data_IF_786559568082
#
_entry.id   IF_786559568082
#
_cell.length_a   1.000
_cell.length_b   1.000
_cell.length_c   1.000
_cell.angle_alpha   90.00
_cell.angle_beta   90.00
_cell.angle_gamma   90.00
#
_symmetry.space_group_name_H-M   'P 1'
#
loop_
_entity.id
_entity.type
_entity.pdbx_description
1 polymer ?
#
# COMPACT_ATOMS: atom_id res chain seq x y z
N UNK A 1 20.95 -5.01 1.05
CA UNK A 1 20.83 -3.66 0.07
C UNK A 1 22.27 -3.06 -0.36
N UNK A 2 23.50 -3.01 0.42
CA UNK A 2 24.22 -2.51 -0.60
C UNK A 2 24.81 -3.48 -2.03
N UNK A 3 24.75 -4.74 -1.94
CA UNK A 3 24.99 -5.59 -3.15
C UNK A 3 24.04 -5.60 -4.03
N UNK A 4 22.52 -5.45 -4.19
CA UNK A 4 21.46 -4.67 -4.67
C UNK A 4 21.93 -3.30 -5.75
N UNK A 5 22.47 -2.32 -4.34
CA UNK A 5 22.40 -0.97 -5.00
C UNK A 5 23.90 -0.73 -6.33
N UNK A 6 24.64 -1.77 -5.74
CA UNK A 6 25.89 -1.71 -6.86
C UNK A 6 25.64 -2.70 -8.02
N UNK A 7 24.55 -2.92 -7.99
CA UNK A 7 24.28 -3.83 -9.69
C UNK A 7 23.01 -3.02 -9.87
N UNK A 8 22.41 -2.57 -9.27
CA UNK A 8 21.26 -1.59 -9.56
C UNK A 8 21.51 -0.70 -10.98
N UNK A 9 20.57 -0.48 -12.10
CA UNK A 9 20.90 0.29 -13.28
C UNK A 9 19.49 0.99 -13.06
N UNK A 10 19.58 2.71 -12.92
CA UNK A 10 18.38 3.26 -13.44
C UNK A 10 18.09 3.06 -14.55
N UNK A 11 16.69 2.74 -15.23
CA UNK A 11 16.11 2.88 -15.99
C UNK A 11 16.05 3.96 -16.66
N UNK A 12 15.86 5.51 -15.71
CA UNK A 12 15.33 6.78 -16.42
C UNK A 12 16.56 7.81 -15.79
N UNK A 13 16.16 8.82 -16.03
CA UNK A 13 17.11 9.60 -15.42
C UNK A 13 16.54 10.07 -13.92
N UNK A 14 17.23 10.49 -13.06
CA UNK A 14 16.55 11.67 -12.15
C UNK A 14 15.88 12.60 -12.33
N UNK A 15 14.39 12.48 -11.48
CA UNK A 15 13.54 13.42 -11.68
C UNK A 15 12.81 13.85 -12.87
N UNK A 16 13.13 12.38 -13.30
CA UNK A 16 11.85 12.25 -14.96
C UNK A 16 10.54 11.90 -14.67
N UNK A 17 10.74 11.00 -13.40
CA UNK A 17 9.04 10.89 -12.93
C UNK A 17 9.07 10.50 -11.76
N UNK A 18 8.35 10.57 -11.12
CA UNK A 18 7.65 10.13 -9.86
C UNK A 18 6.96 8.70 -9.84
N UNK A 19 8.14 7.84 -9.30
CA UNK A 19 7.31 6.18 -8.61
C UNK A 19 7.37 6.30 -7.66
N UNK A 20 6.31 5.45 -6.23
CA UNK A 20 6.40 5.52 -5.03
C UNK A 20 7.00 4.00 -5.29
N UNK A 21 8.27 4.04 -4.01
CA UNK A 21 9.09 3.18 -3.57
C UNK A 21 9.36 2.53 -2.17
N UNK A 22 9.20 1.93 -1.79
CA UNK A 22 9.57 1.36 -0.46
C UNK A 22 10.77 1.30 0.00
N UNK A 23 11.36 0.91 -1.08
CA UNK A 23 12.84 0.61 -1.15
C UNK A 23 13.98 2.05 -1.03
N UNK A 24 12.85 2.94 -2.10
CA UNK A 24 13.68 4.51 -1.84
C UNK A 24 13.72 4.67 -0.80
N UNK A 25 11.92 4.89 -0.08
CA UNK A 25 11.89 5.71 1.50
C UNK A 25 12.90 4.85 2.30
N UNK A 26 13.42 4.04 2.40
CA UNK A 26 13.89 2.83 3.29
C UNK A 26 15.38 2.93 3.34
N UNK A 27 16.29 2.95 1.90
CA UNK A 27 17.44 3.94 1.39
C UNK A 27 17.72 5.29 2.19
N UNK A 28 16.51 6.18 1.66
CA UNK A 28 16.57 7.54 2.49
C UNK A 28 17.02 7.29 3.89
N UNK A 29 15.32 6.66 4.91
CA UNK A 29 15.79 6.75 6.30
C UNK A 29 17.48 6.05 6.44
N UNK A 30 17.67 5.17 5.84
CA UNK A 30 18.99 4.88 6.28
C UNK A 30 20.24 5.80 5.76
N UNK A 31 20.08 6.43 4.59
CA UNK A 31 20.91 7.75 4.02
C UNK A 31 20.98 8.90 5.61
N UNK A 32 19.48 9.04 6.45
CA UNK A 32 19.46 9.96 7.47
C UNK A 32 20.48 9.22 8.39
N UNK A 33 20.32 8.48 8.97
CA UNK A 33 21.27 7.11 9.57
C UNK A 33 22.40 7.60 9.76
N UNK A 34 23.16 7.32 8.87
CA UNK A 34 24.39 7.71 8.28
C UNK A 34 24.99 8.91 8.20
N UNK A 35 24.12 9.57 7.75
CA UNK A 35 24.73 11.45 7.86
C UNK A 35 24.70 12.12 9.59
N UNK A 36 23.40 11.37 10.30
CA UNK A 36 22.92 12.02 11.48
C UNK A 36 24.35 11.38 12.55
N UNK A 37 24.84 9.93 12.05
CA UNK A 37 25.60 8.89 13.04
C UNK A 37 24.34 8.92 14.59
N UNK A 38 23.02 9.00 14.35
CA UNK A 38 22.41 7.96 15.33
C UNK A 38 21.75 7.19 14.48
N UNK A 39 21.05 6.07 15.06
CA UNK A 39 20.42 5.46 14.87
C UNK A 39 18.63 5.79 14.50
N UNK A 40 17.67 5.40 13.46
CA UNK A 40 16.81 5.80 12.66
C UNK A 40 15.42 6.07 14.16
N UNK A 41 15.33 5.70 15.06
CA UNK A 41 14.53 5.71 16.00
C UNK A 41 14.96 6.32 16.66
N UNK A 42 16.62 7.09 17.40
CA UNK A 42 16.61 8.22 18.16
C UNK A 42 16.81 9.40 17.35
N UNK A 43 16.85 9.21 15.97
CA UNK A 43 16.93 10.64 14.92
C UNK A 43 15.46 11.01 14.82
N UNK A 44 14.75 10.19 15.05
CA UNK A 44 13.00 10.21 14.77
C UNK A 44 12.93 11.07 16.41
N UNK A 45 13.01 10.29 17.34
CA UNK A 45 12.91 11.23 18.64
C UNK A 45 13.67 12.50 18.06
N UNK A 46 15.01 12.44 18.75
CA UNK A 46 15.17 13.99 18.70
C UNK A 46 14.80 15.11 17.91
N UNK A 47 14.52 14.81 16.62
CA UNK A 47 13.68 15.98 15.21
C UNK A 47 12.77 16.09 15.29
N UNK A 48 11.92 14.46 15.67
CA UNK A 48 9.59 15.20 15.71
C UNK A 48 9.58 14.49 16.89
N UNK A 49 9.33 13.37 17.22
CA UNK A 49 8.50 13.09 18.21
C UNK A 49 8.78 13.68 19.80
N UNK A 50 10.30 13.86 19.92
CA UNK A 50 10.29 14.56 21.38
C UNK A 50 9.81 15.98 21.33
N UNK A 51 10.03 16.82 20.36
CA UNK A 51 9.67 18.22 20.14
C UNK A 51 8.50 18.24 20.21
N UNK A 52 7.71 17.43 19.36
CA UNK A 52 5.89 17.43 19.36
C UNK A 52 5.18 16.60 20.50
N UNK A 53 6.26 16.06 21.61
CA UNK A 53 5.77 15.15 22.81
C UNK A 53 4.88 14.34 22.54
N UNK A 54 5.55 13.46 21.27
CA UNK A 54 4.65 12.38 21.15
C UNK A 54 5.25 10.78 21.63
N UNK A 55 5.09 10.80 23.05
CA UNK A 55 5.23 9.45 23.64
C UNK A 55 5.49 8.39 23.21
N UNK A 56 4.33 7.96 22.95
CA UNK A 56 3.55 6.54 22.69
C UNK A 56 3.95 6.55 20.85
N UNK A 57 4.74 7.10 20.02
CA UNK A 57 5.14 6.88 19.21
C UNK A 57 6.62 6.66 18.81
N UNK A 58 6.83 5.02 18.49
CA UNK A 58 8.16 4.81 18.18
C UNK A 58 8.27 3.62 17.26
N UNK A 59 9.11 3.06 17.45
CA UNK A 59 9.79 1.91 16.23
C UNK A 59 9.31 0.60 17.25
N UNK A 60 10.47 0.61 18.14
CA UNK A 60 10.45 -0.38 19.49
C UNK A 60 10.37 -0.30 20.00
N UNK A 61 9.23 -1.41 20.48
CA UNK A 61 7.71 -1.64 21.60
C UNK A 61 8.66 -2.54 22.61
N UNK A 62 8.33 -1.97 23.48
CA UNK A 62 8.60 -3.04 25.29
C UNK A 62 7.72 -3.48 25.43
N UNK A 63 7.55 -4.06 26.61
CA UNK A 63 6.52 -5.13 27.12
C UNK A 63 5.00 -4.45 27.19
N UNK A 64 5.38 -3.18 27.76
CA UNK A 64 3.98 -2.53 28.01
C UNK A 64 2.98 -1.99 26.86
N UNK A 65 4.28 -1.52 25.87
CA UNK A 65 3.51 -1.22 24.49
C UNK A 65 2.82 -2.25 24.00
N UNK A 66 3.66 -3.42 23.66
CA UNK A 66 3.52 -4.40 22.86
C UNK A 66 1.87 -5.23 23.80
N UNK A 67 1.71 -4.83 25.30
CA UNK A 67 0.11 -5.41 25.48
C UNK A 67 -0.71 -4.44 25.19
N UNK A 68 -0.89 -3.17 24.72
CA UNK A 68 -1.26 -2.11 24.20
C UNK A 68 -1.66 -2.29 22.09
N UNK A 69 -0.69 -2.38 22.16
CA UNK A 69 -0.58 -3.03 20.24
C UNK A 69 -2.06 -3.75 20.20
N UNK A 70 -2.77 -2.78 19.09
CA UNK A 70 -3.80 -3.65 18.27
C UNK A 70 -2.65 -4.89 17.75
N UNK A 71 -3.69 -6.20 17.84
CA UNK A 71 -2.75 -6.93 16.79
C UNK A 71 -3.90 -6.95 15.19
N UNK A 72 -2.63 -6.78 14.57
CA UNK A 72 -3.07 -6.81 13.07
C UNK A 72 -3.95 -7.79 12.38
N UNK A 73 -4.83 -7.55 11.63
CA UNK A 73 -5.55 -8.42 10.50
C UNK A 73 -5.46 -8.23 9.25
N UNK A 74 -5.40 -9.47 8.47
CA UNK A 74 -5.30 -9.01 6.89
C UNK A 74 -7.48 -9.07 6.71
N UNK A 75 -7.16 -8.53 5.38
CA UNK A 75 -8.81 -8.14 5.02
C UNK A 75 -9.81 -9.36 5.47
N UNK A 76 -9.58 -10.16 5.41
CA UNK A 76 -10.60 -11.33 5.84
C UNK A 76 -10.75 -11.36 7.41
N UNK A 77 -10.23 -10.70 8.16
CA UNK A 77 -9.99 -10.52 9.82
C UNK A 77 -9.31 -11.55 10.71
N UNK A 78 -8.26 -12.55 9.82
CA UNK A 78 -7.58 -12.63 10.75
C UNK A 78 -5.93 -12.59 11.30
N UNK A 79 -5.54 -12.85 11.94
CA UNK A 79 -4.35 -12.39 13.17
C UNK A 79 -3.26 -12.00 12.01
N UNK A 80 -2.38 -11.63 11.39
CA UNK A 80 -1.70 -11.67 10.39
C UNK A 80 -0.32 -11.00 11.64
N UNK A 81 0.96 -11.14 11.54
CA UNK A 81 2.34 -10.59 12.20
C UNK A 81 3.05 -9.17 11.32
N UNK A 82 3.01 -8.40 12.76
CA UNK A 82 3.72 -7.12 12.11
C UNK A 82 4.68 -7.09 11.11
N UNK A 83 4.99 -6.36 10.38
CA UNK A 83 6.19 -6.21 9.47
C UNK A 83 6.94 -5.63 10.94
N UNK A 84 8.50 -6.10 10.95
CA UNK A 84 9.28 -5.13 11.23
C UNK A 84 10.52 -5.09 10.01
N UNK A 85 10.90 -3.89 10.24
CA UNK A 85 11.94 -3.29 9.10
C UNK A 85 13.31 -2.90 9.87
N UNK A 86 14.24 -3.57 10.28
CA UNK A 86 14.84 -2.78 10.77
C UNK A 86 16.30 -2.17 10.20
N UNK A 87 16.21 -2.76 8.86
CA UNK A 87 16.92 -2.05 7.51
C UNK A 87 16.58 -0.63 6.75
N UNK A 88 14.66 -0.93 7.09
CA UNK A 88 14.03 -0.10 6.19
C UNK A 88 12.66 0.51 6.52
N UNK A 89 13.44 1.09 7.97
CA UNK A 89 12.65 1.50 9.27
C UNK A 89 11.84 2.82 8.52
N UNK A 90 12.62 3.67 8.12
CA UNK A 90 11.78 4.80 6.84
C UNK A 90 10.45 4.64 6.26
N UNK A 91 10.47 2.77 5.77
CA UNK A 91 9.57 2.47 4.84
C UNK A 91 8.09 2.66 5.52
N UNK A 92 8.08 1.95 6.82
CA UNK A 92 6.49 2.20 7.73
C UNK A 92 7.21 1.34 8.85
N UNK A 93 7.86 1.51 9.59
CA UNK A 93 8.27 0.77 11.10
C UNK A 93 7.82 0.98 12.05
N UNK A 94 7.30 2.94 11.81
CA UNK A 94 6.72 3.55 12.77
C UNK A 94 5.32 3.23 13.76
N UNK A 95 4.88 3.09 14.30
CA UNK A 95 3.41 2.79 15.67
C UNK A 95 3.50 4.40 16.40
N UNK A 96 2.10 4.27 16.15
CA UNK A 96 1.87 5.18 16.67
C UNK A 96 0.28 5.24 17.78
N UNK A 97 -0.12 5.98 18.05
CA UNK A 97 -1.65 6.44 18.61
C UNK A 97 -2.41 7.49 17.85
N UNK A 98 -3.23 7.45 17.94
CA UNK A 98 -4.33 8.37 17.47
C UNK A 98 -4.14 10.00 18.34
N UNK A 99 -4.06 9.75 19.79
CA UNK A 99 -3.27 11.03 20.32
C UNK A 99 -2.09 11.71 19.61
N UNK A 100 -1.17 10.81 19.79
CA UNK A 100 -0.03 11.68 19.15
C UNK A 100 0.10 11.60 17.42
N UNK A 101 -0.40 11.28 16.77
CA UNK A 101 -0.64 11.71 15.17
C UNK A 101 -1.81 13.13 15.30
N UNK A 102 -2.62 13.18 16.32
CA UNK A 102 -3.09 14.60 16.04
C UNK A 102 -2.26 15.71 17.01
N UNK A 103 -1.44 14.91 17.86
CA UNK A 103 -0.35 16.02 17.91
C UNK A 103 0.71 16.89 16.48
N UNK A 104 1.23 15.73 15.87
CA UNK A 104 1.68 15.83 14.54
C UNK A 104 1.23 16.30 13.75
N UNK A 105 -0.47 16.06 13.70
CA UNK A 105 -1.45 16.76 12.88
C UNK A 105 -1.57 18.78 12.95
N UNK A 106 -1.70 18.62 14.18
CA UNK A 106 -1.67 20.46 14.79
C UNK A 106 -0.39 20.92 14.86
N UNK A 107 0.87 20.24 14.79
CA UNK A 107 1.85 20.88 14.09
C UNK A 107 2.00 21.12 12.56
N UNK A 108 1.12 19.94 11.71
CA UNK A 108 1.25 20.35 10.22
C UNK A 108 0.48 21.29 10.24
N UNK A 109 -0.70 21.37 10.72
CA UNK A 109 -2.09 23.22 10.62
C UNK A 109 -1.47 24.13 11.49
N UNK A 110 -0.41 24.21 11.91
CA UNK A 110 0.30 25.17 12.38
C UNK A 110 -0.67 26.27 14.21
N UNK A 111 -1.40 24.80 14.32
CA UNK A 111 -1.90 25.08 15.38
C UNK A 111 -1.15 25.20 16.61
N UNK A 112 0.45 24.44 16.77
CA UNK A 112 1.01 24.10 17.69
C UNK A 112 2.37 24.75 17.33
N UNK A 113 2.92 26.42 17.45
CA UNK A 113 4.08 26.48 16.99
C UNK A 113 5.37 25.92 17.73
N UNK A 114 6.24 25.03 16.76
CA UNK A 114 7.73 24.43 16.94
C UNK A 114 8.89 25.08 15.99
N UNK A 115 10.19 24.51 16.74
CA UNK A 115 11.28 24.56 15.65
C UNK A 115 10.89 23.89 14.18
N UNK A 116 9.99 22.67 14.33
CA UNK A 116 10.00 22.06 12.95
C UNK A 116 8.93 23.11 11.53
N UNK A 117 8.49 24.27 12.61
CA UNK A 117 7.31 24.93 11.74
C UNK A 117 8.43 24.94 9.99
N UNK A 118 9.28 25.94 9.87
CA UNK A 118 10.36 26.16 8.79
C UNK A 118 10.21 24.47 7.79
N UNK A 119 10.68 23.53 8.67
CA UNK A 119 10.88 22.14 7.58
C UNK A 119 9.00 21.71 6.95
N UNK A 120 8.08 21.92 7.73
CA UNK A 120 6.93 21.69 7.65
C UNK A 120 6.50 22.19 6.47
N UNK A 121 6.39 23.90 6.84
CA UNK A 121 6.44 24.40 5.02
C UNK A 121 6.74 23.98 3.96
N UNK A 122 8.10 23.47 4.06
CA UNK A 122 8.83 22.79 3.20
C UNK A 122 8.34 21.89 2.51
N UNK A 123 7.81 21.02 3.47
CA UNK A 123 7.33 19.60 3.00
C UNK A 123 5.78 19.65 2.32
N UNK A 124 5.49 20.82 2.59
CA UNK A 124 4.31 20.80 1.43
C UNK A 124 3.92 21.70 0.18
N UNK A 125 5.10 22.08 -0.02
CA UNK A 125 5.68 22.50 -1.17
C UNK A 125 5.43 21.80 -2.29
N UNK A 126 4.85 21.85 -3.61
CA UNK A 126 4.99 20.90 -4.80
C UNK A 126 6.55 20.85 -5.29
N UNK A 127 7.25 19.33 -5.10
CA UNK A 127 8.77 19.04 -5.26
C UNK A 127 8.84 18.59 -6.96
N UNK A 128 7.45 17.79 -7.19
CA UNK A 128 7.27 16.94 -8.20
C UNK A 128 5.67 17.49 -8.73
N UNK A 129 5.36 17.87 -9.99
CA UNK A 129 4.23 17.92 -11.04
C UNK A 129 4.10 16.63 -11.36
N UNK A 130 2.94 15.87 -10.82
CA UNK A 130 2.80 14.19 -11.55
C UNK A 130 1.81 15.56 -13.05
N UNK A 131 1.85 14.88 -14.21
CA UNK A 131 1.32 14.62 -15.23
C UNK A 131 -0.38 14.92 -14.84
N UNK A 132 -1.70 15.53 -15.70
CA UNK A 132 -2.25 16.17 -15.72
C UNK A 132 -3.34 15.26 -15.30
N UNK A 133 -3.43 14.04 -15.69
CA UNK A 133 -4.36 12.92 -15.32
C UNK A 133 -4.69 12.78 -14.23
N UNK A 134 -3.18 13.10 -13.34
CA UNK A 134 -2.97 12.47 -11.81
C UNK A 134 -3.74 14.15 -11.05
N UNK A 135 -4.69 13.15 -9.90
CA UNK A 135 -5.35 14.56 -9.16
C UNK A 135 -4.15 14.95 -8.19
N UNK A 136 -2.73 15.00 -7.64
CA UNK A 136 -2.25 15.54 -7.21
C UNK A 136 -0.77 15.53 -7.52
N UNK A 137 -0.64 16.68 -7.03
CA UNK A 137 1.29 16.73 -7.07
C UNK A 137 2.34 16.28 -5.93
N UNK A 138 3.54 16.26 -5.82
CA UNK A 138 4.21 15.52 -4.73
C UNK A 138 4.62 16.61 -3.98
N UNK A 139 4.42 16.51 -2.52
CA UNK A 139 5.37 17.12 -1.61
C UNK A 139 6.98 16.45 -1.19
N UNK A 140 7.20 16.83 -0.17
CA UNK A 140 8.28 15.56 0.94
C UNK A 140 7.23 14.79 1.88
N UNK A 141 7.14 13.74 1.03
CA UNK A 141 6.46 12.66 1.79
C UNK A 141 5.04 12.64 1.63
N UNK A 142 4.44 13.70 0.97
CA UNK A 142 3.02 14.33 0.91
C UNK A 142 2.48 14.26 -0.60
N UNK A 143 1.49 13.54 -0.29
CA UNK A 143 0.28 13.94 -1.77
C UNK A 143 -0.74 14.75 -1.77
N UNK A 144 -0.57 16.20 -2.55
CA UNK A 144 -1.04 17.57 -2.56
C UNK A 144 -2.30 17.48 -3.66
N UNK A 145 -3.31 17.22 -3.28
CA UNK A 145 -4.37 16.96 -3.99
C UNK A 145 -4.71 18.31 -4.80
N UNK A 146 -4.93 18.62 -6.05
CA UNK A 146 -5.13 19.51 -6.49
C UNK A 146 -5.96 20.79 -6.19
N UNK A 147 -7.97 19.92 -6.58
CA UNK A 147 -9.06 20.75 -6.25
C UNK A 147 -9.05 21.01 -5.17
N UNK A 148 -8.84 20.79 -3.83
CA UNK A 148 -9.27 20.64 -2.57
C UNK A 148 -8.73 21.08 -1.81
N UNK A 149 -7.33 21.01 -1.68
CA UNK A 149 -6.06 21.77 -1.03
C UNK A 149 -5.88 20.65 0.43
N UNK A 150 -6.26 19.95 -0.12
CA UNK A 150 -6.21 18.55 0.77
C UNK A 150 -4.58 18.00 0.43
N UNK A 151 -3.86 17.54 1.75
CA UNK A 151 -2.36 17.62 2.04
C UNK A 151 -2.70 15.83 2.76
N UNK A 152 -2.38 14.95 2.28
CA UNK A 152 -2.61 13.71 2.74
C UNK A 152 -1.67 12.37 2.75
N UNK A 153 -1.46 11.63 3.37
CA UNK A 153 -0.88 10.56 2.91
C UNK A 153 -1.27 9.10 4.04
N UNK A 154 -1.25 8.19 3.53
CA UNK A 154 -1.72 6.66 3.85
C UNK A 154 -0.59 6.03 3.95
N UNK A 155 -0.95 4.69 4.97
CA UNK A 155 0.18 3.93 5.21
C UNK A 155 -0.69 2.71 5.49
N UNK A 156 0.27 1.35 4.68
CA UNK A 156 -0.29 0.03 4.68
C UNK A 156 0.25 -1.33 5.14
N UNK A 157 0.82 -1.80 5.90
CA UNK A 157 1.60 -2.61 6.76
C UNK A 157 1.02 -3.88 6.82
N UNK A 158 1.54 -5.10 7.70
CA UNK A 158 1.27 -6.03 8.03
C UNK A 158 -0.28 -6.18 9.15
N UNK A 159 -1.24 -5.84 8.39
CA UNK A 159 -2.41 -6.27 9.30
C UNK A 159 -2.67 -4.42 9.88
N UNK A 160 -2.35 -3.42 9.02
CA UNK A 160 -2.70 -1.88 9.45
C UNK A 160 -3.08 -1.63 8.34
N UNK A 161 -3.80 -0.62 8.28
CA UNK A 161 -4.07 0.65 7.24
C UNK A 161 -4.26 2.25 8.54
N UNK A 162 -3.57 3.18 7.63
CA UNK A 162 -3.87 4.35 8.12
C UNK A 162 -3.87 5.47 7.21
N UNK A 163 -4.55 6.27 7.53
CA UNK A 163 -4.77 8.18 6.88
C UNK A 163 -4.26 8.83 7.84
N UNK A 164 -3.82 9.81 7.37
CA UNK A 164 -3.58 11.50 7.60
C UNK A 164 -3.98 12.33 6.57
N UNK A 165 -4.99 13.06 6.46
CA UNK A 165 -5.16 14.01 5.95
C UNK A 165 -5.88 15.24 6.25
N UNK A 166 -5.26 16.35 5.83
CA UNK A 166 -5.55 17.60 6.40
C UNK A 166 -5.56 18.96 5.26
N UNK A 167 -6.10 20.15 5.42
CA UNK A 167 -6.02 21.29 4.81
C UNK A 167 -6.07 22.47 5.59
N UNK A 168 -4.93 23.25 5.61
CA UNK A 168 -3.93 23.97 5.90
C UNK A 168 -4.53 25.41 6.23
N UNK A 169 -5.41 25.80 4.95
CA UNK A 169 -6.33 26.90 4.80
C UNK A 169 -7.34 26.49 5.99
N UNK A 170 -8.13 25.67 6.05
CA UNK A 170 -9.54 25.16 7.06
C UNK A 170 -9.19 24.50 8.29
N UNK A 171 -7.64 24.88 8.37
CA UNK A 171 -7.36 24.39 9.65
C UNK A 171 -8.12 23.01 10.15
N UNK A 172 -8.83 22.25 9.41
CA UNK A 172 -8.96 20.80 9.47
C UNK A 172 -7.83 19.53 9.04
N UNK A 173 -8.42 18.72 10.12
CA UNK A 173 -7.78 17.06 9.90
C UNK A 173 -7.98 15.82 10.74
N UNK A 174 -8.27 15.28 9.55
CA UNK A 174 -8.41 13.79 10.07
C UNK A 174 -7.16 12.88 9.98
N UNK A 175 -7.32 11.93 11.20
CA UNK A 175 -6.56 10.00 11.39
C UNK A 175 -7.27 9.58 11.31
N UNK A 176 -7.02 8.50 10.78
CA UNK A 176 -7.93 7.44 10.91
C UNK A 176 -6.41 6.39 10.74
N UNK A 177 -6.84 4.97 12.08
CA UNK A 177 -5.83 3.86 11.99
C UNK A 177 -6.77 2.86 12.34
N UNK A 178 -6.68 2.17 11.63
CA UNK A 178 -7.52 0.42 11.50
C UNK A 178 -6.19 -0.40 11.72
N UNK A 179 -6.47 -1.61 12.74
CA UNK A 179 -5.71 -2.78 12.62
C UNK A 179 -6.31 -3.98 11.83
N UNK A 180 -6.72 -3.40 10.39
CA UNK A 180 -7.16 -4.30 9.67
C UNK A 180 -6.44 -4.27 8.32
N UNK A 181 -5.57 -4.86 6.89
CA UNK A 181 -5.70 -4.67 5.90
C UNK A 181 -6.88 -4.11 5.06
N UNK A 182 -7.31 -3.34 4.72
CA UNK A 182 -8.77 -2.34 4.55
C UNK A 182 -8.70 -1.51 3.42
N UNK A 183 -9.03 -1.15 2.37
CA UNK A 183 -9.26 -0.15 1.36
C UNK A 183 -9.84 0.82 1.82
N UNK A 184 -10.69 0.73 2.43
CA UNK A 184 -12.03 1.88 3.07
C UNK A 184 -11.21 2.85 3.90
N UNK A 185 -10.10 2.86 3.91
CA UNK A 185 -9.57 3.81 5.48
C UNK A 185 -9.54 4.75 4.94
N UNK A 186 -8.81 5.38 3.76
CA UNK A 186 -8.77 6.29 2.81
C UNK A 186 -9.86 7.00 2.48
N UNK A 187 -10.53 6.03 2.01
CA UNK A 187 -12.10 6.55 1.58
C UNK A 187 -13.16 6.99 2.73
N UNK A 188 -12.69 6.37 4.15
CA UNK A 188 -12.85 7.06 5.23
C UNK A 188 -12.43 8.71 5.30
N UNK A 189 -11.12 8.37 5.59
CA UNK A 189 -10.57 9.68 5.56
C UNK A 189 -10.62 11.04 4.70
N UNK A 190 -11.22 10.50 3.57
CA UNK A 190 -11.49 11.60 2.47
C UNK A 190 -13.07 12.43 3.20
N UNK A 191 -13.92 11.24 3.36
CA UNK A 191 -15.61 11.35 3.56
C UNK A 191 -15.11 12.38 4.97
N UNK A 192 -14.57 11.94 5.99
CA UNK A 192 -14.74 12.54 7.28
C UNK A 192 -13.58 14.27 6.99
N UNK A 193 -12.83 14.35 6.23
CA UNK A 193 -12.43 15.62 5.68
C UNK A 193 -13.43 16.50 5.30
N UNK A 194 -14.16 16.02 4.24
CA UNK A 194 -15.18 16.45 3.44
C UNK A 194 -16.82 17.05 4.21
N UNK A 195 -16.82 15.94 5.75
CA UNK A 195 -17.93 16.23 6.38
C UNK A 195 -17.45 16.99 7.36
N UNK A 196 -16.76 17.37 7.78
CA UNK A 196 -16.05 18.30 8.63
C UNK A 196 -15.49 19.82 8.03
N UNK A 197 -15.21 20.09 6.65
CA UNK A 197 -14.94 21.37 5.41
C UNK A 197 -17.07 21.08 5.59
N UNK A 198 -17.64 20.97 5.90
CA UNK A 198 -19.32 21.62 6.34
C UNK A 198 -19.60 20.71 4.23
N UNK A 199 -19.02 19.92 3.99
CA UNK A 199 -19.80 19.00 2.71
C UNK A 199 -20.75 18.12 3.12
N UNK A 200 -21.61 17.72 2.02
CA UNK A 200 -22.38 16.50 2.39
C UNK A 200 -21.38 15.22 2.03
N UNK A 201 -21.89 14.45 3.03
CA UNK A 201 -21.53 12.76 1.78
C UNK A 201 -22.21 11.84 2.86
N UNK A 202 -22.49 11.11 1.01
CA UNK A 202 -23.31 9.79 1.29
C UNK A 202 -22.38 8.56 2.68
N UNK A 203 -23.90 8.11 2.89
CA UNK A 203 -23.62 6.85 3.91
C UNK A 203 -22.50 5.84 3.07
N UNK A 204 -21.52 5.70 3.75
CA UNK A 204 -20.98 4.21 3.26
C UNK A 204 -21.31 3.15 3.56
N UNK A 205 -21.69 2.57 2.99
CA UNK A 205 -22.30 1.07 2.40
C UNK A 205 -20.93 0.17 2.35
N UNK A 206 -20.66 -0.64 2.97
CA UNK A 206 -19.68 -1.98 3.16
C UNK A 206 -20.75 -2.78 1.97
N UNK A 207 -19.93 -3.25 0.83
CA UNK A 207 -20.67 -3.76 -0.15
C UNK A 207 -21.07 -5.53 0.82
N UNK A 208 -22.00 -5.49 0.39
CA UNK A 208 -22.55 -7.06 1.02
C UNK A 208 -22.08 -8.21 0.46
N UNK A 209 -21.87 -9.40 1.17
CA UNK A 209 -21.16 -10.24 0.29
C UNK A 209 -22.33 -11.42 0.69
N UNK A 210 -22.94 -12.35 -0.75
CA UNK A 210 -23.48 -13.16 -1.01
C UNK A 210 -22.90 -14.78 -0.38
N UNK A 211 -23.65 -15.46 0.37
CA UNK A 211 -23.47 -16.81 0.59
C UNK A 211 -23.30 -17.57 -0.50
N UNK A 212 -22.56 -18.14 -1.37
CA UNK A 212 -22.70 -19.10 -2.14
C UNK A 212 -22.32 -20.16 -2.23
N UNK A 213 -23.26 -21.13 -2.38
CA UNK A 213 -23.12 -23.11 -2.56
C UNK A 213 -21.88 -22.88 -2.75
N UNK A 214 -21.12 -24.24 -2.80
CA UNK A 214 -19.84 -25.08 -3.34
C UNK A 214 -20.22 -24.75 -4.75
N UNK A 215 -21.49 -25.75 -4.91
CA UNK A 215 -21.88 -26.13 -6.71
C UNK A 215 -21.99 -24.85 -7.66
N UNK A 216 -22.38 -23.71 -6.91
CA UNK A 216 -22.01 -22.21 -7.90
C UNK A 216 -21.16 -21.82 -7.67
N UNK A 217 -19.73 -22.26 -6.75
CA UNK A 217 -18.40 -21.76 -7.00
C UNK A 217 -17.64 -23.03 -7.54
N UNK A 218 -17.93 -24.13 -7.85
CA UNK A 218 -16.86 -24.90 -8.59
C UNK A 218 -16.83 -24.71 -10.17
N UNK A 219 -17.87 -24.36 -10.94
CA UNK A 219 -17.80 -23.45 -12.36
C UNK A 219 -16.42 -22.63 -12.07
N UNK A 220 -16.12 -21.51 -11.48
CA UNK A 220 -15.50 -20.92 -11.44
C UNK A 220 -14.05 -21.17 -11.08
N UNK A 221 -13.61 -22.18 -10.39
CA UNK A 221 -12.23 -22.69 -10.52
C UNK A 221 -11.71 -22.87 -11.51
N UNK A 222 -10.61 -22.22 -11.75
CA UNK A 222 -9.53 -22.59 -12.73
C UNK A 222 -8.51 -21.85 -12.99
N UNK A 223 -7.84 -21.89 -14.00
CA UNK A 223 -6.74 -20.76 -14.45
C UNK A 223 -7.25 -19.96 -15.41
N UNK A 224 -6.91 -18.76 -15.33
CA UNK A 224 -6.88 -17.62 -16.44
C UNK A 224 -5.97 -16.78 -16.58
N UNK A 225 -5.59 -16.77 -18.28
CA UNK A 225 -4.14 -15.85 -18.71
C UNK A 225 -4.53 -14.89 -18.70
N UNK A 226 -4.61 -13.53 -18.54
CA UNK A 226 -4.20 -12.56 -18.71
C UNK A 226 -3.24 -11.87 -20.02
N UNK A 227 -1.80 -12.56 -19.65
CA UNK A 227 -0.69 -12.74 -20.89
C UNK A 227 0.07 -13.57 -20.32
N UNK A 228 1.13 -13.67 -21.70
CA UNK A 228 2.19 -15.15 -21.48
C UNK A 228 3.09 -15.30 -20.09
N UNK A 229 3.33 -13.88 -18.74
CA UNK A 229 3.36 -14.04 -18.03
C UNK A 229 2.73 -13.94 -16.86
N UNK A 230 1.57 -13.82 -17.06
CA UNK A 230 0.63 -13.40 -16.14
C UNK A 230 -0.81 -14.20 -15.60
N UNK A 231 -0.73 -14.87 -15.13
CA UNK A 231 -2.06 -16.17 -14.83
C UNK A 231 -2.63 -15.94 -13.30
N UNK A 232 -3.81 -15.87 -13.39
CA UNK A 232 -4.77 -16.28 -12.19
C UNK A 232 -5.05 -17.46 -12.00
N UNK A 233 -4.79 -18.13 -11.10
CA UNK A 233 -5.48 -19.24 -10.18
C UNK A 233 -6.08 -19.29 -9.29
N UNK A 234 -7.30 -19.42 -10.05
CA UNK A 234 -8.83 -18.87 -9.17
C UNK A 234 -8.77 -20.41 -8.25
N UNK A 235 -9.05 -20.71 -7.28
CA UNK A 235 -8.98 -21.63 -6.25
C UNK A 235 -10.44 -21.73 -5.49
N UNK A 236 -11.37 -22.76 -4.50
CA UNK A 236 -12.07 -22.65 -3.47
C UNK A 236 -11.70 -23.33 -2.27
N UNK A 237 -12.00 -23.06 -1.24
CA UNK A 237 -11.90 -23.59 -0.01
C UNK A 237 -13.28 -23.21 0.49
N UNK A 238 -13.86 -24.45 0.73
CA UNK A 238 -15.24 -24.52 1.51
C UNK A 238 -16.54 -23.29 0.65
N UNK A 239 -16.96 -22.12 1.23
CA UNK A 239 -18.14 -21.81 0.56
C UNK A 239 -17.34 -20.17 -0.11
N UNK A 240 -15.90 -20.45 -0.34
CA UNK A 240 -14.87 -19.36 -0.58
C UNK A 240 -14.47 -19.54 -1.81
N UNK A 241 -14.52 -18.49 -3.00
CA UNK A 241 -13.29 -18.42 -3.93
C UNK A 241 -12.14 -17.57 -3.18
N UNK A 242 -11.15 -18.07 -4.24
CA UNK A 242 -9.53 -17.13 -4.03
C UNK A 242 -9.08 -16.99 -5.59
N UNK A 243 -8.25 -15.99 -5.64
CA UNK A 243 -7.74 -15.26 -6.10
C UNK A 243 -5.99 -15.44 -6.37
N UNK A 244 -5.32 -15.76 -7.33
CA UNK A 244 -3.28 -15.63 -7.09
C UNK A 244 -3.15 -15.64 -8.77
N UNK A 245 -2.73 -14.05 -8.61
CA UNK A 245 -1.60 -13.83 -9.89
C UNK A 245 -0.50 -14.35 -9.49
N UNK A 246 0.31 -14.88 -10.82
CA UNK A 246 1.50 -15.07 -10.47
C UNK A 246 2.17 -14.09 -9.98
N UNK A 247 3.00 -14.76 -8.99
CA UNK A 247 4.24 -14.00 -8.29
C UNK A 247 3.70 -13.11 -7.28
N UNK A 248 1.83 -12.96 -6.96
CA UNK A 248 1.44 -12.26 -5.53
C UNK A 248 1.07 -12.99 -4.66
N UNK A 249 0.59 -12.65 -3.41
CA UNK A 249 -0.15 -13.19 -2.63
C UNK A 249 -1.48 -13.66 -3.09
N UNK A 250 -2.03 -14.56 -2.47
CA UNK A 250 -3.57 -15.30 -2.81
C UNK A 250 -4.33 -14.25 -2.15
N UNK A 251 -5.45 -13.89 -2.46
CA UNK A 251 -6.28 -12.75 -2.12
C UNK A 251 -7.77 -13.23 -2.58
N UNK A 252 -8.39 -13.64 -1.09
CA UNK A 252 -10.24 -13.74 -0.94
C UNK A 252 -10.99 -12.82 -1.96
N UNK A 253 -11.95 -13.58 -2.15
CA UNK A 253 -13.01 -13.28 -2.98
C UNK A 253 -14.32 -13.46 -1.92
N UNK A 254 -14.91 -12.23 -2.93
CA UNK A 254 -16.87 -12.05 -1.93
C UNK A 254 -17.83 -12.01 -3.05
N UNK A 255 -18.83 -12.64 -3.10
CA UNK A 255 -19.26 -12.41 -3.99
C UNK A 255 -20.12 -10.87 -4.14
N UNK A 256 -20.52 -10.70 -5.17
CA UNK A 256 -21.58 -9.43 -5.24
C UNK A 256 -23.02 -10.41 -5.96
N UNK A 257 -22.37 -11.27 -6.81
CA UNK A 257 -23.50 -12.42 -7.87
C UNK A 257 -22.87 -13.55 -7.74
N UNK A 258 -23.88 -14.41 -8.42
CA UNK A 258 -23.19 -15.70 -8.78
C UNK A 258 -22.15 -15.63 -9.70
N UNK A 259 -21.84 -14.77 -10.08
CA UNK A 259 -20.68 -14.80 -11.28
C UNK A 259 -19.72 -13.45 -11.11
N UNK A 260 -20.08 -12.56 -10.14
CA UNK A 260 -19.31 -11.14 -10.30
C UNK A 260 -19.45 -11.28 -8.59
N UNK A 261 -17.88 -10.70 -8.33
CA UNK A 261 -16.82 -11.09 -7.17
C UNK A 261 -16.24 -9.30 -7.27
N UNK A 262 -15.58 -9.40 -5.61
CA UNK A 262 -14.99 -8.02 -5.25
C UNK A 262 -13.68 -8.71 -4.17
N UNK A 263 -12.82 -7.94 -4.34
CA UNK A 263 -11.65 -8.35 -3.29
C UNK A 263 -11.66 -7.22 -2.01
N UNK A 264 -11.11 -7.30 -1.03
CA UNK A 264 -11.25 -6.53 -0.11
C UNK A 264 -9.77 -5.51 0.22
N UNK A 265 -8.71 -6.24 -0.25
CA UNK A 265 -7.29 -5.55 -0.08
C UNK A 265 -6.90 -4.27 -1.23
N UNK A 266 -7.33 -4.48 -2.45
CA UNK A 266 -7.23 -3.75 -3.49
C UNK A 266 -9.07 -3.06 -3.75
N UNK A 267 -8.56 -2.31 -4.59
CA UNK A 267 -10.10 -1.99 -5.60
C UNK A 267 -9.99 -2.92 -6.92
N UNK A 268 -10.89 -4.41 -7.07
CA UNK A 268 -10.70 -5.03 -7.98
C UNK A 268 -11.71 -5.72 -7.96
N UNK A 269 -12.98 -5.84 -9.00
CA UNK A 269 -13.95 -6.67 -9.27
C UNK A 269 -13.25 -7.85 -9.93
N UNK A 270 -14.01 -8.90 -10.06
CA UNK A 270 -13.96 -9.90 -11.04
C UNK A 270 -15.19 -10.48 -11.32
N UNK A 271 -15.53 -10.64 -12.60
CA UNK A 271 -16.67 -10.62 -13.64
C UNK A 271 -16.17 -12.47 -14.52
N UNK A 272 -17.18 -13.73 -14.00
CA UNK A 272 -17.05 -14.95 -14.39
C UNK A 272 -18.05 -14.74 -15.58
N UNK A 273 -17.28 -14.79 -16.90
CA UNK A 273 -18.45 -15.64 -17.95
C UNK A 273 -18.90 -16.88 -17.97
N UNK A 274 -19.76 -17.61 -17.54
CA UNK A 274 -20.12 -18.78 -17.75
C UNK A 274 -21.02 -19.55 -18.86
N UNK A 275 -20.22 -20.60 -19.66
CA UNK A 275 -20.69 -20.97 -20.65
C UNK A 275 -20.71 -22.70 -20.48
N UNK A 276 -21.74 -23.21 -20.95
CA UNK A 276 -21.91 -24.77 -20.39
C UNK A 276 -21.69 -25.38 -18.97
N UNK A 277 -21.84 -24.44 -18.17
CA UNK A 277 -21.71 -24.81 -16.47
C UNK A 277 -20.20 -24.72 -16.21
N UNK A 278 -19.41 -23.90 -17.00
CA UNK A 278 -17.86 -23.80 -16.89
C UNK A 278 -17.79 -22.17 -16.95
N UNK A 279 -16.88 -21.33 -16.28
CA UNK A 279 -16.27 -20.04 -16.44
C UNK A 279 -15.56 -20.29 -17.65
N UNK A 280 -15.56 -19.56 -18.71
CA UNK A 280 -14.65 -19.84 -19.94
C UNK A 280 -13.74 -18.60 -19.76
N UNK A 281 -14.18 -17.40 -18.85
CA UNK A 281 -13.92 -16.02 -19.34
C UNK A 281 -14.17 -15.09 -17.78
N UNK A 282 -12.83 -14.55 -17.45
CA UNK A 282 -12.55 -13.87 -16.12
C UNK A 282 -12.41 -12.74 -16.82
N UNK A 283 -13.35 -10.97 -15.91
CA UNK A 283 -12.50 -10.08 -16.41
C UNK A 283 -12.03 -9.43 -15.10
N UNK A 284 -11.46 -8.90 -15.11
CA UNK A 284 -10.64 -8.05 -13.64
C UNK A 284 -10.89 -6.28 -14.34
N UNK A 285 -11.59 -6.12 -13.20
CA UNK A 285 -11.81 -4.66 -13.12
C UNK A 285 -10.89 -3.89 -11.97
N UNK A 286 -10.44 -2.92 -12.43
CA UNK A 286 -9.34 -2.53 -11.63
C UNK A 286 -8.39 -1.18 -12.25
N UNK A 287 -8.13 -0.29 -11.87
CA UNK A 287 -7.84 1.17 -11.90
C UNK A 287 -8.21 1.54 -12.85
N UNK A 288 -9.56 1.49 -13.14
CA UNK A 288 -10.59 1.76 -14.52
C UNK A 288 -9.81 0.86 -15.77
N UNK A 289 -9.94 -0.10 -15.58
CA UNK A 289 -9.03 -0.84 -16.35
C UNK A 289 -9.74 -2.33 -16.31
N UNK A 290 -10.21 -2.49 -17.86
CA UNK A 290 -10.52 -4.23 -18.20
C UNK A 290 -9.93 -5.25 -18.51
N UNK A 291 -9.13 -5.76 -17.85
CA UNK A 291 -8.25 -6.78 -18.07
C UNK A 291 -9.28 -8.25 -18.44
N UNK A 292 -9.03 -8.81 -19.83
CA UNK A 292 -9.79 -10.04 -19.68
C UNK A 292 -8.79 -11.12 -19.20
N UNK A 293 -9.05 -12.22 -19.20
CA UNK A 293 -7.91 -13.09 -18.23
C UNK A 293 -9.08 -14.47 -19.07
N UNK A 294 -8.51 -15.30 -19.73
CA UNK A 294 -9.23 -16.29 -20.80
C UNK A 294 -9.00 -17.66 -20.19
N UNK A 295 -9.83 -18.45 -19.92
CA UNK A 295 -10.07 -19.98 -19.40
C UNK A 295 -8.29 -20.90 -19.75
N UNK A 296 -7.63 -21.37 -19.30
CA UNK A 296 -6.31 -22.40 -19.85
C UNK A 296 -6.68 -23.54 -19.10
N UNK A 297 -6.34 -24.49 -20.34
CA UNK A 297 -6.45 -26.26 -19.55
C UNK A 297 -4.92 -26.07 -18.21
N UNK A 298 -4.83 -26.88 -17.59
CA UNK A 298 -4.38 -27.17 -16.47
C UNK A 298 -2.61 -27.47 -17.09
N UNK A 299 -2.73 -28.10 -18.15
CA UNK A 299 -1.39 -28.75 -19.23
C UNK A 299 -0.62 -27.43 -19.51
N UNK A 300 -1.59 -26.09 -19.54
CA UNK A 300 -0.13 -25.14 -19.89
C UNK A 300 0.48 -24.59 -19.01
N UNK A 301 1.95 -24.84 -18.69
CA UNK A 301 2.50 -24.50 -17.97
C UNK A 301 2.76 -23.07 -18.18
N UNK A 302 3.04 -21.95 -17.20
CA UNK A 302 3.36 -20.59 -17.94
C UNK A 302 4.95 -20.59 -18.35
N UNK A 303 5.38 -20.03 -18.98
CA UNK A 303 6.47 -20.08 -19.93
C UNK A 303 8.05 -19.66 -18.72
N UNK A 304 8.31 -20.36 -18.77
CA UNK A 304 9.84 -20.52 -17.92
C UNK A 304 10.14 -19.20 -18.05
N UNK A 305 10.28 -18.50 -16.96
CA UNK A 305 11.82 -16.99 -17.44
C UNK A 305 12.67 -17.08 -17.85
N UNK A 306 13.33 -16.53 -18.94
CA UNK A 306 14.38 -16.73 -19.31
C UNK A 306 15.52 -16.79 -18.81
N UNK A 307 15.73 -17.87 -18.66
CA UNK A 307 16.95 -18.40 -17.87
C UNK A 307 18.25 -17.40 -18.21
N UNK A 308 18.87 -16.28 -16.90
CA UNK A 308 20.40 -15.88 -16.63
C UNK A 308 20.98 -16.18 -17.37
N UNK A 309 21.78 -16.59 -18.58
CA UNK A 309 22.81 -16.86 -19.60
C UNK A 309 23.83 -16.96 -18.65
N UNK A 310 24.60 -17.80 -18.32
CA UNK A 310 25.64 -18.00 -17.44
C UNK A 310 26.88 -17.20 -18.37
N UNK A 311 27.16 -15.79 -17.43
CA UNK A 311 28.66 -15.07 -18.26
C UNK A 311 30.07 -16.23 -18.37
N UNK A 312 29.63 -16.10 -20.04
CA UNK A 312 31.17 -16.97 -20.59
C UNK A 312 32.55 -16.49 -19.68
N UNK A 313 32.67 -17.33 -19.30
CA UNK A 313 34.01 -17.76 -18.66
C UNK A 313 35.58 -17.25 -19.44
N UNK A 314 35.67 -15.78 -19.63
CA UNK A 314 36.89 -15.33 -20.40
C UNK A 314 38.23 -15.94 -19.93
N UNK A 315 38.44 -17.27 -20.55
CA UNK A 315 40.16 -18.46 -20.77
C UNK A 315 41.14 -16.59 -20.65
N UNK A 316 41.77 -16.88 -19.43
CA UNK A 316 42.93 -16.26 -19.36
C UNK A 316 44.10 -16.87 -20.66
N UNK A 317 44.36 -16.53 -21.40
CA UNK A 317 45.86 -16.76 -22.14
C UNK A 317 46.69 -16.48 -21.23
N UNK A 318 48.15 -17.31 -20.83
CA UNK A 318 49.15 -16.57 -20.11
C UNK A 318 50.28 -16.20 -21.14
N UNK A 319 50.55 -15.00 -21.31
CA UNK A 319 51.90 -14.28 -21.94
C UNK A 319 52.80 -14.00 -20.89
N UNK A 320 53.87 -14.15 -20.86
CA UNK A 320 55.42 -13.29 -20.55
C UNK A 320 55.78 -13.02 -20.06
#
# INVERSE_FOLDING_TARGET
>A
MGSFLLKHKLQRQPGEKSVYSNLGVGLLGHTLQLKSGYDYESLLEDKITGPLEMTNTKITLDDEDLKRLAIGHDSDGQPVSNWDLPTFAGAGAIRSTTGDMLKFLASQLGLKKSKLDPAIAKTHEVHFKNPENEPFDMGLGWLLQRNDGIIWHNGGTGGYNSFTGFQPEKKLGVIVLSNSSNKYVDLLGFKLLKLLGGGEVEPFELPKSLKLSADKLEPLVGKYKLNPALVADVTREGDRLFVQLSGQPRIGLYAASDTSFYCRPVDAKFDFEVENGKAERMMIHQNGQDIPAERVDASEKPAAEPADKPAESAEKTPTG
#
